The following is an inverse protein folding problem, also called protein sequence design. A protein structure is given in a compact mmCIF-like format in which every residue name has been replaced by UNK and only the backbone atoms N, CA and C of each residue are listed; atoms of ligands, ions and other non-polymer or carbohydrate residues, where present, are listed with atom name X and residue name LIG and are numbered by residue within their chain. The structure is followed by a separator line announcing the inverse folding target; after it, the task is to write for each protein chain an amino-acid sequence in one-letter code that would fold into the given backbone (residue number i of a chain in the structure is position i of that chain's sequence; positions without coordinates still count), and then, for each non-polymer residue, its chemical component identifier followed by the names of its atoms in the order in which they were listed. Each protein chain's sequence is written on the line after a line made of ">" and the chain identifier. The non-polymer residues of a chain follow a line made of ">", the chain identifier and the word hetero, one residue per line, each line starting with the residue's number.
data_IF_628772091317
#
_entry.id   IF_628772091317
#
_cell.length_a   1.000
_cell.length_b   1.000
_cell.length_c   1.000
_cell.angle_alpha   90.00
_cell.angle_beta   90.00
_cell.angle_gamma   90.00
#
_symmetry.space_group_name_H-M   'P 1'
#
loop_
_entity.id
_entity.type
_entity.pdbx_description
1 polymer ?
#
# COMPACT_ATOMS: atom_id res chain seq x y z
N UNK A 1 -15.42 38.89 18.36
CA UNK A 1 -15.22 37.32 19.25
C UNK A 1 -13.62 37.46 18.39
N UNK A 2 -12.87 36.81 19.14
CA UNK A 2 -11.47 36.52 18.54
C UNK A 2 -11.57 35.01 18.15
N UNK A 3 -10.79 35.08 17.10
CA UNK A 3 -10.77 33.55 16.20
C UNK A 3 -9.84 32.72 17.00
N UNK A 4 -10.81 31.43 17.06
CA UNK A 4 -9.82 30.54 17.52
C UNK A 4 -9.30 29.27 16.76
N UNK A 5 -8.14 28.85 16.63
CA UNK A 5 -7.81 27.57 15.90
C UNK A 5 -7.37 26.53 17.13
N UNK A 6 -7.63 25.65 16.67
CA UNK A 6 -6.69 24.14 17.35
C UNK A 6 -5.73 23.37 16.70
N UNK A 7 -4.87 23.13 17.25
CA UNK A 7 -3.59 22.58 16.53
C UNK A 7 -3.71 21.56 15.72
N UNK A 8 -4.44 20.71 16.06
CA UNK A 8 -5.45 19.56 15.52
C UNK A 8 -5.45 20.01 13.84
N UNK A 9 -6.11 21.39 13.45
CA UNK A 9 -6.73 21.69 12.70
C UNK A 9 -5.59 22.03 11.66
N UNK A 10 -4.83 22.90 12.54
CA UNK A 10 -3.39 23.61 12.03
C UNK A 10 -2.27 22.66 10.79
N UNK A 11 -2.60 21.00 11.77
CA UNK A 11 -1.55 19.94 11.40
C UNK A 11 -2.01 19.71 10.44
N UNK A 12 -3.16 20.03 9.58
CA UNK A 12 -3.84 19.52 8.25
C UNK A 12 -3.03 20.53 6.92
N UNK A 13 -2.43 21.67 7.61
CA UNK A 13 -1.74 22.59 6.51
C UNK A 13 -2.21 22.83 5.21
N UNK A 14 -3.47 22.85 5.23
CA UNK A 14 -4.23 23.22 4.32
C UNK A 14 -5.08 24.52 4.66
N UNK A 15 -4.91 25.64 4.19
CA UNK A 15 -5.49 27.04 4.48
C UNK A 15 -7.61 26.81 4.59
N UNK A 16 -7.57 26.25 2.99
CA UNK A 16 -9.18 25.22 3.04
C UNK A 16 -9.65 24.80 4.08
N UNK A 17 -8.68 24.02 4.54
CA UNK A 17 -9.40 23.17 5.52
C UNK A 17 -9.95 24.20 7.03
N UNK A 18 -8.95 25.28 7.13
CA UNK A 18 -8.95 25.87 8.47
C UNK A 18 -10.26 26.69 7.97
N UNK A 19 -10.59 27.23 7.25
CA UNK A 19 -11.75 27.73 7.09
C UNK A 19 -12.73 27.45 6.62
N UNK A 20 -12.35 25.93 6.12
CA UNK A 20 -13.73 24.79 6.33
C UNK A 20 -14.72 24.35 7.70
N UNK A 21 -13.49 24.46 8.37
CA UNK A 21 -13.64 23.87 9.64
C UNK A 21 -14.43 24.99 10.85
N UNK A 22 -14.22 26.74 10.54
CA UNK A 22 -15.05 27.51 11.21
C UNK A 22 -16.22 27.28 10.37
N UNK A 23 -16.36 27.55 9.28
CA UNK A 23 -17.72 27.52 8.51
C UNK A 23 -18.49 26.46 8.82
N UNK A 24 -18.08 25.46 9.00
CA UNK A 24 -19.11 23.74 8.99
C UNK A 24 -18.08 22.73 10.05
N UNK A 25 -17.95 23.39 11.56
CA UNK A 25 -17.30 22.48 12.59
C UNK A 25 -18.05 20.60 12.19
N UNK A 26 -17.15 19.81 12.20
CA UNK A 26 -17.56 18.75 12.58
C UNK A 26 -17.26 18.12 13.66
N UNK A 27 -18.11 17.68 14.38
CA UNK A 27 -18.45 16.84 15.61
C UNK A 27 -17.94 15.50 15.12
N UNK A 28 -16.70 15.40 15.25
CA UNK A 28 -16.48 13.79 14.79
C UNK A 28 -16.69 12.80 15.78
N UNK A 29 -18.00 12.24 15.67
CA UNK A 29 -18.83 10.91 16.45
C UNK A 29 -18.07 9.96 15.71
N UNK A 30 -16.76 9.25 15.52
CA UNK A 30 -16.29 8.33 15.13
C UNK A 30 -15.60 7.76 16.09
N UNK A 31 -16.25 6.18 16.10
CA UNK A 31 -15.54 5.28 17.23
C UNK A 31 -14.26 5.35 17.73
N UNK A 32 -13.25 5.72 16.71
CA UNK A 32 -11.92 5.60 16.79
C UNK A 32 -11.29 7.07 17.41
N UNK A 33 -11.85 8.22 17.21
CA UNK A 33 -11.88 9.22 17.75
C UNK A 33 -12.50 9.05 19.25
N UNK A 34 -13.24 8.26 19.26
CA UNK A 34 -13.85 8.40 20.62
C UNK A 34 -12.99 7.67 21.71
N UNK A 35 -12.39 6.23 20.65
CA UNK A 35 -11.59 5.09 21.66
C UNK A 35 -10.31 6.14 22.03
N UNK A 36 -9.95 6.97 21.04
CA UNK A 36 -8.44 8.00 21.20
C UNK A 36 -8.82 8.41 22.64
N UNK A 37 -9.85 9.61 22.65
CA UNK A 37 -10.21 10.13 23.92
C UNK A 37 -10.14 9.18 25.23
N UNK A 38 -10.76 8.14 24.84
CA UNK A 38 -11.22 7.34 26.08
C UNK A 38 -9.44 6.72 26.52
N UNK A 39 -8.74 6.12 25.89
CA UNK A 39 -7.72 5.90 26.41
C UNK A 39 -6.57 6.85 26.79
N UNK A 40 -6.58 8.51 26.21
CA UNK A 40 -6.02 9.45 26.57
C UNK A 40 -6.49 9.64 27.83
N UNK A 41 -7.58 9.86 28.14
CA UNK A 41 -8.13 9.98 29.49
C UNK A 41 -8.04 9.33 30.70
N UNK A 42 -7.50 7.84 30.53
CA UNK A 42 -7.24 7.09 31.16
C UNK A 42 -6.35 6.90 31.46
N UNK A 43 -4.87 7.22 30.68
CA UNK A 43 -3.41 7.57 30.42
C UNK A 43 -3.30 8.66 31.34
N UNK A 44 -3.70 9.98 31.17
CA UNK A 44 -4.01 10.96 32.10
C UNK A 44 -3.89 10.99 33.67
N UNK A 45 -5.24 9.71 34.06
CA UNK A 45 -5.37 10.09 35.40
C UNK A 45 -4.78 8.78 36.07
N UNK A 46 -4.26 7.51 35.39
CA UNK A 46 -2.95 7.09 35.73
C UNK A 46 -1.52 7.14 35.65
N UNK A 47 -1.48 8.25 34.91
CA UNK A 47 -0.25 9.27 34.78
C UNK A 47 -0.30 10.29 36.01
N UNK A 48 -1.17 10.82 36.69
CA UNK A 48 -1.34 11.50 37.95
C UNK A 48 -1.50 10.69 39.16
N UNK A 49 -2.08 9.17 39.24
CA UNK A 49 -1.75 8.69 40.10
C UNK A 49 -0.18 7.67 40.69
N UNK A 50 0.50 7.47 39.25
CA UNK A 50 1.56 7.16 39.40
C UNK A 50 2.53 8.41 40.52
N UNK A 51 2.66 9.53 39.74
CA UNK A 51 3.09 10.33 40.11
C UNK A 51 3.18 11.12 41.90
N UNK A 52 1.51 10.59 41.86
CA UNK A 52 1.26 10.53 43.59
C UNK A 52 1.53 9.61 44.40
N UNK A 53 2.11 8.20 43.75
CA UNK A 53 2.14 7.15 44.46
C UNK A 53 1.18 6.57 45.02
N UNK A 54 -0.52 6.50 44.17
CA UNK A 54 -1.20 5.78 44.35
C UNK A 54 -1.32 4.87 43.91
N UNK A 55 -2.00 3.95 44.40
CA UNK A 55 -2.02 2.13 43.39
C UNK A 55 -2.99 2.71 42.56
N UNK A 56 -2.93 1.58 41.55
CA UNK A 56 -3.64 1.81 40.21
C UNK A 56 -4.60 0.85 39.73
N UNK A 57 -5.47 0.65 39.32
CA UNK A 57 -5.98 -0.81 38.72
C UNK A 57 -6.79 0.19 37.37
N UNK A 58 -5.96 -0.43 35.94
CA UNK A 58 -5.93 0.07 34.85
C UNK A 58 -7.85 0.01 34.35
N UNK A 59 -8.84 -0.95 34.83
CA UNK A 59 -9.82 -1.12 35.08
C UNK A 59 -10.35 0.05 35.44
N UNK A 60 -10.43 0.11 36.33
CA UNK A 60 -10.80 1.27 37.13
C UNK A 60 -10.63 2.86 36.34
N UNK A 61 -9.37 3.09 35.69
CA UNK A 61 -9.07 4.24 35.13
C UNK A 61 -10.17 3.96 33.87
N UNK A 62 -9.85 3.40 33.02
CA UNK A 62 -11.02 3.04 31.80
C UNK A 62 -12.73 3.38 32.20
N UNK A 63 -12.98 2.78 33.45
CA UNK A 63 -14.20 3.03 33.56
C UNK A 63 -14.34 4.29 34.04
N UNK A 64 -13.25 5.00 34.84
CA UNK A 64 -14.11 6.68 35.42
C UNK A 64 -13.84 7.61 33.85
N UNK A 65 -12.47 7.52 32.99
CA UNK A 65 -12.23 7.93 31.81
C UNK A 65 -13.54 8.43 31.02
N UNK A 66 -14.54 6.85 30.88
CA UNK A 66 -15.78 6.23 30.02
C UNK A 66 -16.73 7.08 30.47
N UNK A 67 -16.96 7.60 32.22
CA UNK A 67 -17.70 7.87 32.99
C UNK A 67 -17.54 9.52 32.69
N UNK A 68 -15.96 10.23 32.87
CA UNK A 68 -16.22 11.45 33.08
C UNK A 68 -16.52 11.81 31.27
N UNK A 69 -16.79 11.37 30.20
CA UNK A 69 -16.09 11.48 28.56
C UNK A 69 -18.05 12.00 28.67
N UNK A 70 -18.77 11.36 28.92
CA UNK A 70 -20.13 11.27 28.77
C UNK A 70 -20.66 11.10 27.36
N UNK A 71 -19.81 10.34 26.62
CA UNK A 71 -19.95 9.55 25.11
C UNK A 71 -20.86 8.94 25.48
N UNK A 72 -21.50 8.14 24.35
CA UNK A 72 -22.27 6.86 23.81
C UNK A 72 -21.65 5.90 23.32
N UNK A 73 -20.41 6.53 22.75
CA UNK A 73 -19.91 5.71 21.92
C UNK A 73 -19.04 4.89 22.57
N UNK A 74 -18.29 5.20 23.68
CA UNK A 74 -17.43 4.89 24.67
C UNK A 74 -18.23 3.91 25.64
N UNK A 75 -19.54 4.05 25.92
CA UNK A 75 -20.23 2.90 26.46
C UNK A 75 -20.12 1.77 25.15
N UNK A 76 -20.33 1.86 24.76
CA UNK A 76 -20.45 0.93 23.49
C UNK A 76 -19.09 -0.25 23.58
N UNK A 77 -18.64 0.71 23.49
CA UNK A 77 -17.12 0.35 23.46
C UNK A 77 -16.59 -0.66 24.44
N UNK A 78 -16.87 -0.43 25.71
CA UNK A 78 -16.72 -1.40 27.24
C UNK A 78 -17.36 -2.58 26.97
N UNK A 79 -18.83 -2.38 26.46
CA UNK A 79 -19.10 -3.94 25.61
C UNK A 79 -18.60 -5.03 25.06
N UNK A 80 -17.54 -4.19 24.14
CA UNK A 80 -16.67 -4.91 23.07
C UNK A 80 -15.17 -5.58 23.76
N UNK A 81 -15.52 -6.85 24.14
CA UNK A 81 -14.21 -7.14 24.53
C UNK A 81 -12.85 -7.18 24.01
N UNK A 82 -12.86 -6.99 22.73
CA UNK A 82 -11.59 -6.89 21.61
C UNK A 82 -11.46 -5.34 21.98
N UNK A 83 -12.11 -4.44 21.84
CA UNK A 83 -12.00 -2.96 21.91
C UNK A 83 -11.36 -2.96 23.63
N UNK A 84 -11.85 -3.05 24.67
CA UNK A 84 -11.40 -3.18 26.18
C UNK A 84 -10.07 -3.85 25.53
N UNK A 85 -10.00 -4.85 25.69
CA UNK A 85 -8.79 -5.42 25.53
C UNK A 85 -7.13 -4.91 25.07
N UNK A 86 -7.97 -4.14 24.06
CA UNK A 86 -6.84 -3.15 23.68
C UNK A 86 -6.64 -1.74 24.18
N UNK A 87 -7.66 -1.28 24.92
CA UNK A 87 -7.83 -0.01 25.50
C UNK A 87 -7.01 -0.23 26.98
N UNK A 88 -7.11 -1.73 27.38
CA UNK A 88 -6.39 -1.94 28.75
C UNK A 88 -4.65 -2.35 28.43
N UNK A 89 -4.96 -2.91 27.29
CA UNK A 89 -3.21 -2.98 26.73
C UNK A 89 -2.62 -1.71 26.69
N UNK A 90 -2.94 -0.75 25.43
CA UNK A 90 -2.44 0.18 25.46
C UNK A 90 -2.34 1.53 27.00
N UNK A 91 -3.54 1.56 27.63
CA UNK A 91 -3.24 2.52 29.06
C UNK A 91 -1.72 1.84 29.98
N UNK A 92 -1.87 0.50 30.28
CA UNK A 92 -0.99 -0.19 30.56
C UNK A 92 0.58 -0.18 30.01
N UNK A 93 0.52 -0.19 28.88
CA UNK A 93 1.86 0.01 28.30
C UNK A 93 2.51 1.44 28.15
N UNK A 94 1.20 2.71 28.21
CA UNK A 94 1.70 4.42 28.35
C UNK A 94 2.15 4.28 29.74
N UNK A 95 1.29 3.74 31.25
CA UNK A 95 1.79 3.81 32.25
C UNK A 95 3.45 3.03 32.54
N UNK A 96 3.79 1.44 32.19
CA UNK A 96 4.72 1.44 31.91
C UNK A 96 5.93 2.11 31.36
N UNK A 97 5.64 2.39 30.72
CA UNK A 97 6.42 4.18 29.64
C UNK A 97 6.61 5.13 30.57
N UNK A 98 5.82 5.47 31.33
CA UNK A 98 5.57 6.65 32.31
C UNK A 98 6.58 6.44 33.33
N UNK A 99 6.17 5.12 33.85
CA UNK A 99 7.55 4.68 35.06
C UNK A 99 8.30 4.52 35.38
N UNK A 100 9.03 3.65 33.53
CA UNK A 100 10.42 3.49 33.56
C UNK A 100 11.40 4.95 32.70
N UNK A 101 10.71 5.79 32.50
CA UNK A 101 11.11 7.36 32.41
C UNK A 101 12.05 7.92 33.43
N UNK A 102 12.85 8.84 33.33
CA UNK A 102 13.52 9.06 34.10
C UNK A 102 13.56 10.98 34.54
N UNK A 103 12.22 10.90 35.32
CA UNK A 103 11.49 12.33 35.34
C UNK A 103 11.94 13.23 36.72
N UNK A 104 13.14 14.37 36.57
CA UNK A 104 13.65 14.64 38.05
C UNK A 104 12.64 15.08 38.68
N UNK A 105 13.19 15.47 40.26
CA UNK A 105 12.27 15.21 41.55
C UNK A 105 11.60 16.68 41.19
N UNK A 106 12.32 17.77 40.93
CA UNK A 106 11.88 19.12 41.06
C UNK A 106 12.20 20.17 39.43
N UNK A 107 11.38 18.99 38.48
CA UNK A 107 10.74 19.67 37.26
C UNK A 107 9.04 19.77 37.05
N UNK A 108 8.69 21.11 36.32
CA UNK A 108 7.12 21.29 36.69
C UNK A 108 7.11 19.79 35.32
N UNK A 109 5.82 19.43 35.89
CA UNK A 109 4.88 18.02 35.01
C UNK A 109 3.61 18.96 34.68
N UNK A 110 3.34 18.56 33.33
CA UNK A 110 1.58 19.02 32.78
C UNK A 110 1.25 17.44 32.31
N UNK A 111 -0.10 17.08 32.53
CA UNK A 111 -0.85 16.28 32.22
C UNK A 111 -1.92 17.03 31.63
N UNK A 112 -2.33 16.58 30.36
CA UNK A 112 -3.43 17.06 29.47
C UNK A 112 -3.81 19.00 29.58
N UNK A 113 -2.25 19.21 29.62
CA UNK A 113 -2.44 20.85 29.93
C UNK A 113 -3.44 21.96 28.63
N UNK A 114 -3.72 22.69 28.87
CA UNK A 114 -4.31 23.29 27.83
C UNK A 114 -3.11 24.55 27.37
N UNK A 115 -2.73 24.40 26.49
CA UNK A 115 -2.11 25.65 26.03
C UNK A 115 -2.71 26.53 25.04
N UNK A 116 -2.78 28.00 25.20
CA UNK A 116 -3.69 29.00 24.47
C UNK A 116 -2.07 29.88 24.22
N UNK A 117 -2.18 30.15 22.73
CA UNK A 117 -1.23 31.03 22.41
C UNK A 117 -1.80 32.21 21.19
N UNK A 118 -1.56 33.13 21.52
CA UNK A 118 -2.53 34.35 20.74
C UNK A 118 -1.16 34.69 20.22
N UNK A 119 -1.20 34.65 18.37
CA UNK A 119 -0.77 35.27 17.07
C UNK A 119 -1.06 36.84 16.80
N UNK A 120 -0.32 37.36 17.09
CA UNK A 120 -0.10 38.99 16.97
C UNK A 120 -0.70 39.67 15.07
N UNK A 121 0.08 39.18 14.84
CA UNK A 121 0.25 39.24 13.23
C UNK A 121 -0.99 38.76 12.37
N UNK A 122 -1.80 37.86 13.08
CA UNK A 122 -3.13 37.85 13.15
C UNK A 122 -3.68 37.04 14.07
N UNK A 123 -4.55 38.12 14.13
CA UNK A 123 -5.38 38.21 16.01
C UNK A 123 -6.35 36.54 15.56
N UNK A 124 -5.62 35.53 15.90
CA UNK A 124 -6.38 34.39 16.50
C UNK A 124 -5.34 33.92 17.56
N UNK A 125 -6.44 32.97 18.69
CA UNK A 125 -5.33 32.45 19.40
C UNK A 125 -5.30 30.55 19.16
N UNK A 126 -4.15 30.37 19.06
CA UNK A 126 -4.10 28.89 19.04
C UNK A 126 -4.54 28.07 20.41
N UNK A 127 -5.20 26.97 19.94
CA UNK A 127 -5.61 26.25 21.07
C UNK A 127 -5.32 24.60 21.19
N UNK A 128 -4.27 24.53 22.01
CA UNK A 128 -3.81 22.69 22.08
C UNK A 128 -4.03 22.04 23.76
N UNK A 129 -4.19 20.73 23.62
CA UNK A 129 -4.57 19.79 24.74
C UNK A 129 -2.80 19.37 24.62
N UNK A 130 -1.17 19.27 25.62
CA UNK A 130 -0.40 18.65 25.79
C UNK A 130 -1.04 17.87 26.68
N UNK A 131 -0.82 16.07 25.86
CA UNK A 131 -1.00 15.14 26.60
C UNK A 131 0.08 14.82 28.33
N UNK A 132 1.23 15.14 27.98
CA UNK A 132 2.16 15.05 28.77
C UNK A 132 3.64 16.01 28.76
N UNK A 133 4.18 16.74 29.25
CA UNK A 133 5.40 17.57 29.16
C UNK A 133 6.15 17.36 31.43
N UNK A 134 7.53 17.30 30.73
CA UNK A 134 8.13 17.51 32.01
C UNK A 134 9.75 18.37 31.78
N UNK A 135 10.42 19.26 32.23
CA UNK A 135 11.29 19.99 32.15
C UNK A 135 11.32 20.26 31.02
N UNK A 136 12.23 20.10 29.98
CA UNK A 136 11.82 20.00 28.39
C UNK A 136 11.41 19.15 27.32
N UNK A 137 10.69 18.04 27.59
CA UNK A 137 10.50 17.23 26.84
C UNK A 137 8.70 17.08 26.47
N UNK A 138 8.51 16.80 25.63
CA UNK A 138 7.40 16.74 25.12
C UNK A 138 6.48 15.93 24.97
N UNK A 139 5.32 14.75 25.36
CA UNK A 139 5.25 13.51 25.11
C UNK A 139 3.78 13.69 24.11
N UNK A 140 3.55 12.61 23.17
CA UNK A 140 2.00 12.78 22.35
C UNK A 140 1.69 11.16 22.77
N UNK A 141 0.80 11.03 22.93
CA UNK A 141 0.73 9.46 22.71
C UNK A 141 -0.16 9.32 21.51
N UNK A 142 -0.55 8.13 20.62
CA UNK A 142 -0.64 7.68 19.87
C UNK A 142 -1.44 6.54 19.86
N UNK A 143 -2.93 6.44 19.70
CA UNK A 143 -3.56 5.31 19.82
C UNK A 143 -3.40 4.05 18.55
N UNK A 144 -3.43 4.94 17.16
CA UNK A 144 -2.66 4.07 16.22
C UNK A 144 -1.10 3.30 16.16
N UNK A 145 -0.79 2.78 15.16
CA UNK A 145 0.49 2.38 15.11
C UNK A 145 1.17 2.51 14.26
N UNK A 146 1.28 3.78 12.76
CA UNK A 146 1.71 3.95 12.31
C UNK A 146 2.11 5.87 12.23
N UNK A 147 3.25 5.97 12.27
CA UNK A 147 4.06 7.62 12.01
C UNK A 147 3.71 8.15 10.75
N UNK A 148 2.50 9.26 11.14
CA UNK A 148 2.67 10.27 10.04
C UNK A 148 3.13 11.97 10.40
N UNK A 149 3.46 12.85 9.11
CA UNK A 149 4.33 13.53 9.08
C UNK A 149 3.58 14.78 10.16
N UNK A 150 1.66 14.74 9.86
CA UNK A 150 1.06 15.33 10.46
C UNK A 150 1.38 15.23 12.34
N UNK A 151 1.65 14.25 13.00
CA UNK A 151 2.42 14.05 13.67
C UNK A 151 3.35 14.54 14.66
N UNK A 152 4.18 14.31 13.71
CA UNK A 152 5.50 15.48 13.74
C UNK A 152 5.44 16.93 13.68
N UNK A 153 4.45 17.36 13.06
CA UNK A 153 4.11 18.98 12.55
C UNK A 153 3.15 19.31 13.75
N UNK A 154 2.46 18.59 14.91
CA UNK A 154 1.51 18.61 15.77
C UNK A 154 2.78 19.01 17.12
N UNK A 155 3.68 18.02 17.14
CA UNK A 155 4.87 18.07 18.10
C UNK A 155 5.44 19.18 18.30
N UNK A 156 6.07 20.07 17.42
CA UNK A 156 6.14 21.24 16.92
C UNK A 156 5.66 22.86 17.27
N UNK A 157 4.34 22.36 16.66
CA UNK A 157 3.27 23.37 17.15
C UNK A 157 3.45 23.22 18.92
N UNK A 158 3.23 21.99 19.27
CA UNK A 158 3.16 22.47 20.65
C UNK A 158 4.94 22.37 21.55
N UNK A 159 5.47 22.67 20.93
CA UNK A 159 6.95 22.96 21.38
C UNK A 159 7.08 24.26 21.41
N UNK A 160 6.71 24.97 20.19
CA UNK A 160 6.08 26.30 19.51
C UNK A 160 5.06 27.21 20.68
N UNK A 161 4.30 26.71 21.26
CA UNK A 161 3.14 26.89 22.09
C UNK A 161 4.10 27.51 23.75
N UNK A 162 4.59 25.66 23.80
CA UNK A 162 5.26 25.36 25.28
C UNK A 162 6.90 26.92 25.30
N UNK A 163 7.51 26.71 24.20
CA UNK A 163 8.00 27.88 24.42
C UNK A 163 7.45 29.43 24.38
N UNK A 164 6.80 29.80 23.55
CA UNK A 164 6.36 31.19 23.65
C UNK A 164 5.30 31.50 24.82
N UNK A 165 5.01 30.42 25.94
CA UNK A 165 4.32 30.61 27.13
C UNK A 165 5.60 30.50 28.08
N UNK A 166 6.90 30.60 27.76
CA UNK A 166 8.02 29.97 28.91
C UNK A 166 8.03 29.37 29.57
N UNK A 167 7.21 28.08 29.26
CA UNK A 167 6.90 27.06 29.76
C UNK A 167 8.63 25.77 29.59
N UNK A 168 9.12 26.09 28.41
CA UNK A 168 9.96 25.04 28.00
C UNK A 168 10.99 26.12 26.91
N UNK A 169 12.24 25.26 27.05
CA UNK A 169 13.19 26.41 26.12
C UNK A 169 13.89 25.12 25.53
N UNK A 170 14.51 26.10 23.81
CA UNK A 170 15.14 25.05 23.10
C UNK A 170 16.38 24.73 23.74
N UNK A 171 16.74 23.64 23.48
CA UNK A 171 16.55 22.58 22.67
C UNK A 171 15.49 21.85 23.18
N UNK A 172 13.90 21.54 22.56
CA UNK A 172 12.73 20.87 23.11
C UNK A 172 12.84 19.74 22.47
N UNK A 173 13.01 18.66 23.78
CA UNK A 173 12.93 17.05 23.32
C UNK A 173 11.31 16.95 23.41
N UNK A 174 10.96 16.50 21.79
CA UNK A 174 9.73 15.93 21.39
C UNK A 174 9.72 13.99 21.31
N UNK A 175 8.25 13.46 21.75
CA UNK A 175 8.31 12.15 21.65
C UNK A 175 6.66 12.18 21.04
N UNK A 176 7.19 11.43 19.98
CA UNK A 176 5.28 10.32 19.62
C UNK A 176 6.02 9.20 20.07
N UNK A 177 4.67 8.66 20.96
CA UNK A 177 4.32 7.23 21.69
C UNK A 177 3.39 6.37 21.07
N UNK A 178 3.34 5.72 19.93
CA UNK A 178 2.75 4.57 19.28
C UNK A 178 2.39 3.74 19.94
N UNK A 179 0.95 3.61 20.59
CA UNK A 179 0.46 2.24 21.43
C UNK A 179 -0.25 1.16 20.72
N UNK A 180 -0.25 1.52 19.28
CA UNK A 180 -0.45 0.51 18.52
C UNK A 180 -0.03 -0.69 18.22
N UNK A 181 -0.20 -1.93 18.38
CA UNK A 181 0.40 -2.76 18.37
C UNK A 181 1.16 -3.68 19.34
N UNK A 182 1.94 -4.54 19.33
CA UNK A 182 1.93 -5.73 20.48
C UNK A 182 2.99 -4.93 21.56
N UNK A 183 3.95 -4.25 20.74
CA UNK A 183 4.94 -3.38 21.42
C UNK A 183 5.05 -1.69 21.22
N UNK A 184 5.27 -0.90 22.54
CA UNK A 184 4.74 0.77 21.84
C UNK A 184 6.22 1.14 20.94
N UNK A 185 5.43 1.97 19.87
CA UNK A 185 7.23 2.13 19.18
C UNK A 185 7.12 4.12 19.35
N UNK A 186 8.63 4.20 20.40
CA UNK A 186 8.89 5.50 20.29
C UNK A 186 9.51 5.95 19.02
N UNK A 187 9.01 7.60 18.31
CA UNK A 187 10.06 8.22 18.01
C UNK A 187 10.00 9.70 18.63
N UNK A 188 11.59 9.73 18.61
CA UNK A 188 12.37 10.74 19.18
C UNK A 188 12.73 12.15 18.38
N UNK A 189 12.58 13.09 18.79
CA UNK A 189 13.40 14.24 17.94
C UNK A 189 13.42 15.45 19.13
N UNK A 190 14.47 16.59 18.66
CA UNK A 190 14.74 17.46 19.35
C UNK A 190 14.38 18.89 18.54
N UNK A 191 13.30 19.27 18.81
CA UNK A 191 13.76 21.04 18.37
C UNK A 191 14.05 21.86 18.47
N UNK A 192 14.98 22.67 17.58
CA UNK A 192 15.79 23.64 18.40
C UNK A 192 15.24 24.79 17.87
N UNK A 193 15.85 25.97 18.65
CA UNK A 193 15.37 27.50 18.17
C UNK A 193 14.98 27.87 17.23
N UNK A 194 16.00 27.40 15.82
CA UNK A 194 15.47 27.84 14.33
C UNK A 194 14.49 27.18 13.95
N UNK A 195 13.85 25.19 14.89
CA UNK A 195 12.81 25.11 13.75
C UNK A 195 11.65 25.52 14.86
N UNK A 196 11.47 26.25 15.86
CA UNK A 196 10.57 27.20 16.71
C UNK A 196 9.99 28.30 15.47
N UNK A 197 11.20 29.25 15.04
CA UNK A 197 11.18 30.05 14.49
C UNK A 197 10.11 29.62 12.96
N UNK A 198 10.34 28.46 12.36
CA UNK A 198 10.11 27.89 11.22
C UNK A 198 8.45 27.71 11.33
N UNK A 199 8.71 27.08 12.65
CA UNK A 199 6.57 26.72 12.83
C UNK A 199 5.76 28.30 13.17
N UNK A 200 6.58 28.71 13.93
CA UNK A 200 5.79 30.40 13.86
C UNK A 200 5.50 31.01 12.60
N UNK A 201 6.52 30.83 11.45
CA UNK A 201 6.55 31.26 10.02
C UNK A 201 5.07 30.73 9.28
N UNK A 202 4.99 29.14 9.67
CA UNK A 202 4.65 28.11 8.85
C UNK A 202 3.21 29.02 9.39
N UNK A 203 2.94 28.52 10.69
CA UNK A 203 1.37 28.91 11.34
C UNK A 203 0.99 30.70 10.99
N UNK A 204 2.04 31.38 10.90
CA UNK A 204 1.08 32.53 10.42
C UNK A 204 0.98 32.91 8.65
N UNK A 205 1.85 31.98 8.11
CA UNK A 205 1.42 31.82 6.72
C UNK A 205 0.12 31.36 6.38
N UNK A 206 0.44 30.41 7.15
CA UNK A 206 -1.35 29.41 6.94
C UNK A 206 -2.38 30.03 7.34
N UNK A 207 -2.19 31.11 8.69
CA UNK A 207 -3.57 31.34 8.94
C UNK A 207 -3.78 32.57 8.05
N UNK A 208 -2.85 33.65 7.72
CA UNK A 208 -2.85 34.53 6.39
C UNK A 208 -3.34 33.84 5.09
N UNK A 209 -3.34 33.17 4.74
CA UNK A 209 -3.79 32.32 3.97
C UNK A 209 -5.33 31.58 4.07
N UNK A 210 -5.24 31.52 4.66
CA UNK A 210 -7.16 31.04 5.46
C UNK A 210 -8.06 32.25 5.43
N UNK A 211 -7.34 33.11 5.65
CA UNK A 211 -8.49 34.56 5.79
C UNK A 211 -8.38 35.18 4.12
N UNK A 212 -7.32 35.22 4.13
CA UNK A 212 -6.92 36.08 2.72
C UNK A 212 -7.23 35.87 1.67
N UNK A 213 -6.61 34.04 1.27
CA UNK A 213 -7.42 33.64 -0.08
C UNK A 213 -7.36 32.00 0.28
N UNK A 214 -8.41 31.51 0.84
CA UNK A 214 -8.23 29.78 1.25
C UNK A 214 -8.42 28.94 0.19
N UNK A 215 -6.98 28.84 -0.59
CA UNK A 215 -6.78 28.03 -1.70
C UNK A 215 -6.49 26.40 -1.13
N UNK A 216 -7.29 25.50 -1.71
CA UNK A 216 -6.70 24.02 -1.09
C UNK A 216 -5.42 23.43 -1.54
N UNK A 217 -4.50 23.15 -0.48
CA UNK A 217 -3.45 22.60 -0.55
C UNK A 217 -3.33 20.64 -1.13
N UNK A 218 -3.12 20.48 -1.92
CA UNK A 218 -2.65 18.82 -1.81
C UNK A 218 -1.74 18.30 -0.50
N UNK A 219 -2.56 17.36 -0.10
CA UNK A 219 -1.70 16.54 1.03
C UNK A 219 -1.87 15.43 1.02
N UNK A 220 -1.20 14.36 1.48
CA UNK A 220 -1.76 13.24 1.70
C UNK A 220 -2.82 12.76 2.84
N UNK A 221 -3.34 13.88 3.17
CA UNK A 221 -4.53 13.65 4.30
C UNK A 221 -5.76 14.56 3.49
N UNK A 222 -5.61 14.43 2.35
CA UNK A 222 -6.65 14.82 1.67
C UNK A 222 -7.37 13.56 0.82
N UNK A 223 -6.97 12.17 0.62
CA UNK A 223 -7.78 10.92 0.94
C UNK A 223 -9.03 10.77 1.92
N UNK A 224 -8.85 10.95 3.33
CA UNK A 224 -8.98 10.95 4.69
C UNK A 224 -10.11 12.58 4.87
N UNK A 225 -9.38 13.63 4.60
CA UNK A 225 -10.46 14.87 4.47
C UNK A 225 -11.62 14.55 4.77
N UNK A 226 -12.50 15.27 5.86
CA UNK A 226 -13.70 15.36 5.98
C UNK A 226 -14.33 16.40 5.43
N UNK A 227 -13.66 17.02 5.00
CA UNK A 227 -14.47 18.41 3.98
C UNK A 227 -13.96 18.12 2.46
N UNK A 228 -13.52 16.76 2.32
CA UNK A 228 -13.18 16.34 0.66
C UNK A 228 -14.52 16.70 -0.58
N UNK A 229 -15.65 17.22 -0.20
CA UNK A 229 -16.44 17.07 -1.03
C UNK A 229 -16.96 18.46 -0.79
N UNK A 230 -16.41 19.44 -0.17
CA UNK A 230 -16.55 20.56 -0.27
C UNK A 230 -15.18 21.41 -0.69
N UNK A 231 -14.27 20.32 -1.18
CA UNK A 231 -13.01 20.80 -1.66
C UNK A 231 -12.82 20.95 -2.95
N UNK A 232 -12.42 21.87 -3.95
CA UNK A 232 -12.91 22.16 -5.38
C UNK A 232 -11.57 21.14 -5.97
N UNK A 233 -10.51 21.09 -5.28
CA UNK A 233 -9.24 19.87 -5.59
C UNK A 233 -10.10 18.61 -5.70
N UNK A 234 -10.79 18.25 -4.84
CA UNK A 234 -10.44 16.53 -4.77
C UNK A 234 -11.33 16.30 -5.55
N UNK A 235 -12.64 17.43 -6.67
CA UNK A 235 -12.96 16.66 -7.88
C UNK A 235 -12.00 17.02 -8.80
N UNK A 236 -11.26 17.72 -8.65
CA UNK A 236 -10.37 17.56 -10.39
C UNK A 236 -9.47 16.44 -9.79
N UNK A 237 -8.82 16.26 -8.40
CA UNK A 237 -7.72 15.61 -8.21
C UNK A 237 -8.37 14.13 -8.76
N UNK A 238 -9.75 13.51 -7.99
CA UNK A 238 -10.70 11.93 -8.36
C UNK A 238 -10.56 11.68 -10.15
N UNK A 239 -10.87 12.86 -10.82
CA UNK A 239 -11.02 12.95 -12.37
C UNK A 239 -9.92 12.38 -12.58
N UNK A 240 -8.78 13.02 -12.02
CA UNK A 240 -7.37 12.93 -12.76
C UNK A 240 -6.68 11.58 -12.24
N UNK A 241 -6.89 11.40 -11.09
CA UNK A 241 -6.73 9.70 -10.56
C UNK A 241 -7.85 8.81 -11.45
N UNK A 242 -8.61 8.89 -11.78
CA UNK A 242 -9.52 8.07 -12.68
C UNK A 242 -9.16 8.04 -14.13
N UNK A 243 -8.63 8.92 -14.92
CA UNK A 243 -7.86 9.27 -16.12
C UNK A 243 -6.68 8.53 -15.70
N UNK A 244 -5.75 8.67 -14.70
CA UNK A 244 -4.40 8.19 -14.83
C UNK A 244 -4.55 6.23 -14.92
N UNK A 245 -5.33 6.05 -14.19
CA UNK A 245 -6.02 4.39 -13.85
C UNK A 245 -6.35 4.01 -15.29
N UNK A 246 -6.65 5.22 -15.94
CA UNK A 246 -7.46 4.43 -17.31
C UNK A 246 -6.12 4.53 -18.36
N UNK A 247 -5.54 5.45 -18.24
CA UNK A 247 -3.98 5.64 -19.13
C UNK A 247 -3.39 4.15 -18.42
N UNK A 248 -3.14 3.92 -17.21
CA UNK A 248 -2.34 2.31 -16.50
C UNK A 248 -2.68 1.68 -17.56
N UNK A 249 -4.23 1.62 -17.59
CA UNK A 249 -5.02 0.06 -18.37
C UNK A 249 -4.57 0.37 -19.93
N UNK A 250 -4.78 0.99 -20.13
CA UNK A 250 -4.51 1.65 -21.83
C UNK A 250 -3.12 0.90 -22.32
N UNK A 251 -1.73 1.46 -21.41
CA UNK A 251 -0.37 1.41 -21.64
C UNK A 251 -0.25 -0.36 -21.34
N UNK A 252 -0.82 -1.25 -20.34
CA UNK A 252 -0.85 -2.77 -20.09
C UNK A 252 -1.48 -3.23 -21.11
N UNK A 253 -2.50 -2.62 -21.83
CA UNK A 253 -3.07 -3.33 -23.09
C UNK A 253 -2.02 -3.07 -24.31
N UNK A 254 -1.32 -2.38 -24.69
CA UNK A 254 -0.44 -1.74 -25.50
C UNK A 254 0.75 -2.36 -25.19
N UNK A 255 1.15 -2.91 -24.10
CA UNK A 255 2.70 -3.78 -23.58
C UNK A 255 1.89 -5.29 -24.40
N UNK A 256 0.79 -5.49 -24.00
CA UNK A 256 0.52 -7.18 -24.07
C UNK A 256 0.43 -7.25 -25.94
N UNK A 257 -0.31 -6.28 -26.74
CA UNK A 257 -0.32 -6.23 -28.08
C UNK A 257 0.80 -6.05 -28.39
N UNK A 258 1.96 -5.39 -28.19
CA UNK A 258 3.26 -5.27 -28.94
C UNK A 258 4.35 -6.61 -28.26
N UNK A 259 3.48 -7.39 -27.13
CA UNK A 259 4.39 -8.72 -27.01
C UNK A 259 3.49 -9.76 -27.97
N UNK A 260 2.02 -9.90 -28.00
CA UNK A 260 1.63 -10.23 -29.07
C UNK A 260 2.02 -10.36 -30.45
N UNK A 261 2.36 -8.89 -31.45
CA UNK A 261 3.34 -8.80 -32.34
C UNK A 261 4.50 -9.29 -32.44
N UNK A 262 4.73 -8.99 -31.61
CA UNK A 262 6.43 -9.90 -31.31
C UNK A 262 6.53 -11.36 -31.73
N UNK A 263 4.84 -12.21 -30.76
CA UNK A 263 5.39 -13.46 -30.83
C UNK A 263 4.62 -14.11 -32.37
N UNK A 264 3.69 -13.31 -32.77
CA UNK A 264 3.35 -13.46 -34.56
C UNK A 264 4.32 -13.44 -35.52
N UNK A 265 5.31 -12.49 -35.13
CA UNK A 265 6.48 -12.45 -36.23
C UNK A 265 7.37 -13.62 -36.02
N UNK A 266 7.70 -14.01 -34.65
CA UNK A 266 8.34 -15.19 -34.20
C UNK A 266 8.04 -16.40 -34.72
N UNK A 267 6.52 -16.42 -35.05
CA UNK A 267 5.68 -17.16 -35.47
C UNK A 267 5.95 -17.53 -36.99
N UNK A 268 5.95 -16.52 -37.76
CA UNK A 268 5.87 -16.48 -39.29
C UNK A 268 7.14 -16.84 -39.82
N UNK A 269 8.11 -16.23 -38.63
CA UNK A 269 9.58 -16.46 -39.51
C UNK A 269 9.92 -17.92 -38.80
N UNK A 270 8.99 -18.65 -37.71
CA UNK A 270 9.21 -20.09 -37.42
C UNK A 270 8.40 -20.98 -38.80
N UNK A 271 7.30 -20.47 -39.05
CA UNK A 271 6.64 -20.85 -40.72
C UNK A 271 7.40 -20.83 -41.66
N UNK A 272 8.04 -20.45 -41.94
CA UNK A 272 9.18 -20.15 -43.13
C UNK A 272 10.13 -20.62 -42.97
N UNK A 273 10.59 -20.80 -41.91
CA UNK A 273 11.66 -22.41 -41.69
C UNK A 273 11.51 -23.43 -41.88
N UNK A 274 10.02 -23.86 -41.14
CA UNK A 274 9.64 -25.58 -41.45
C UNK A 274 9.04 -25.70 -43.13
N UNK A 275 8.82 -24.54 -43.66
CA UNK A 275 8.27 -24.86 -44.80
C UNK A 275 9.74 -24.81 -45.81
N UNK A 276 10.62 -23.99 -45.56
CA UNK A 276 11.97 -24.37 -46.67
C UNK A 276 12.71 -26.05 -45.57
N UNK A 277 12.56 -26.02 -45.14
CA UNK A 277 12.55 -27.62 -44.49
C UNK A 277 11.91 -28.65 -45.16
N UNK A 278 10.82 -28.52 -45.31
CA UNK A 278 9.80 -29.43 -46.18
C UNK A 278 10.22 -29.42 -47.62
N UNK A 279 10.35 -28.33 -48.00
CA UNK A 279 11.22 -28.59 -49.62
C UNK A 279 12.30 -28.87 -49.61
N UNK A 280 13.12 -28.90 -48.64
CA UNK A 280 14.77 -29.84 -48.75
C UNK A 280 14.42 -31.04 -48.90
N UNK A 281 13.13 -31.48 -47.85
CA UNK A 281 13.16 -32.78 -47.94
C UNK A 281 12.53 -33.15 -48.82
N UNK A 282 11.49 -32.66 -49.43
CA UNK A 282 11.03 -32.94 -50.82
C UNK A 282 12.06 -33.11 -51.95
N UNK A 283 12.51 -31.97 -52.20
CA UNK A 283 14.01 -32.24 -53.50
C UNK A 283 14.95 -33.86 -52.76
N UNK A 284 15.30 -33.58 -51.58
CA UNK A 284 16.02 -34.78 -51.49
C UNK A 284 15.24 -36.40 -51.52
N UNK A 285 14.25 -36.30 -51.33
CA UNK A 285 13.42 -37.44 -51.56
C UNK A 285 13.04 -37.52 -52.90
N UNK A 286 13.06 -36.40 -53.84
CA UNK A 286 13.11 -36.83 -55.21
C UNK A 286 14.92 -37.15 -56.23
N UNK A 287 15.41 -36.84 -55.38
CA UNK A 287 17.03 -36.99 -55.27
C UNK A 287 17.03 -38.50 -55.46
N UNK A 288 16.71 -38.87 -54.16
CA UNK A 288 16.80 -40.32 -53.57
C UNK A 288 16.10 -41.23 -54.39
N UNK A 289 14.64 -40.95 -54.75
CA UNK A 289 13.98 -41.63 -56.09
C UNK A 289 15.02 -41.89 -57.38
N UNK A 290 15.34 -40.99 -57.74
CA UNK A 290 16.10 -41.06 -58.60
C UNK A 290 17.56 -42.12 -58.75
N UNK A 291 18.02 -41.86 -57.31
CA UNK A 291 19.14 -42.55 -56.94
C UNK A 291 18.72 -44.28 -57.34
N UNK A 292 17.22 -44.55 -56.79
CA UNK A 292 17.07 -46.02 -56.19
C UNK A 292 16.03 -46.37 -57.55
N UNK A 293 15.48 -45.60 -58.40
CA UNK A 293 15.08 -45.90 -59.76
C UNK A 293 15.80 -47.24 -60.85
N UNK A 294 17.22 -46.76 -60.77
CA UNK A 294 18.03 -47.58 -61.33
C UNK A 294 18.19 -49.22 -61.13
N UNK A 295 17.40 -49.96 -59.80
CA UNK A 295 17.23 -51.27 -59.67
C UNK A 295 15.52 -51.45 -59.29
N UNK A 296 15.64 -52.76 -60.17
CA UNK A 296 14.50 -53.21 -60.50
C UNK A 296 13.93 -54.18 -59.50
N UNK A 297 13.36 -53.17 -58.76
CA UNK A 297 12.73 -53.41 -57.78
C UNK A 297 11.05 -53.08 -57.96
N UNK A 298 9.95 -53.78 -56.73
CA UNK A 298 8.82 -52.94 -56.78
C UNK A 298 8.70 -52.03 -56.08
N UNK A 299 8.27 -50.82 -56.55
CA UNK A 299 7.60 -49.70 -56.41
C UNK A 299 7.12 -49.74 -54.85
N UNK A 300 6.44 -50.37 -53.82
CA UNK A 300 6.68 -50.75 -52.83
C UNK A 300 7.97 -50.91 -51.92
N UNK A 301 8.86 -51.43 -52.46
CA UNK A 301 10.13 -51.87 -51.91
C UNK A 301 11.55 -50.71 -51.85
N UNK A 302 11.30 -49.79 -53.29
CA UNK A 302 11.51 -49.09 -53.03
C UNK A 302 11.36 -47.96 -52.03
N UNK A 303 9.97 -47.53 -52.15
CA UNK A 303 9.02 -46.29 -51.07
C UNK A 303 9.98 -46.89 -49.36
N UNK A 304 9.93 -48.37 -48.91
CA UNK A 304 10.32 -48.91 -47.89
C UNK A 304 11.89 -48.09 -47.87
N UNK A 305 12.46 -48.25 -48.58
CA UNK A 305 14.04 -47.91 -48.36
C UNK A 305 14.26 -46.79 -48.40
N UNK A 306 13.49 -45.74 -49.55
CA UNK A 306 14.12 -44.21 -49.27
C UNK A 306 13.28 -44.03 -47.94
N UNK A 307 12.07 -44.26 -47.17
CA UNK A 307 12.23 -44.13 -46.10
C UNK A 307 13.27 -44.65 -44.82
N UNK A 308 13.02 -45.59 -45.48
CA UNK A 308 14.24 -46.42 -44.05
C UNK A 308 15.93 -45.83 -43.95
N UNK A 309 16.38 -45.66 -45.43
CA UNK A 309 17.66 -44.81 -45.60
C UNK A 309 17.66 -43.48 -46.17
N UNK A 310 16.61 -42.66 -45.78
CA UNK A 310 16.71 -41.36 -45.93
C UNK A 310 15.82 -40.66 -45.12
N UNK A 311 15.12 -40.71 -44.93
CA UNK A 311 13.72 -40.10 -43.91
C UNK A 311 13.90 -40.50 -42.60
N UNK A 312 14.15 -41.78 -41.72
CA UNK A 312 14.39 -41.76 -40.44
C UNK A 312 15.56 -41.47 -40.04
N UNK A 313 16.40 -41.39 -40.24
CA UNK A 313 18.06 -40.81 -39.64
C UNK A 313 18.00 -39.13 -39.39
N UNK A 314 17.47 -38.98 -40.67
CA UNK A 314 16.96 -37.39 -40.53
C UNK A 314 16.30 -36.96 -39.70
N UNK A 315 14.64 -37.56 -39.27
CA UNK A 315 14.02 -37.44 -38.19
C UNK A 315 15.12 -37.55 -36.87
N UNK A 316 15.47 -39.47 -37.27
CA UNK A 316 16.27 -39.20 -35.41
C UNK A 316 17.00 -38.50 -34.84
N UNK A 317 18.10 -37.36 -35.84
CA UNK A 317 18.98 -36.32 -36.04
C UNK A 317 18.64 -35.34 -35.34
N UNK A 318 17.04 -34.91 -34.99
CA UNK A 318 16.43 -34.00 -34.78
C UNK A 318 16.01 -34.22 -33.05
N UNK A 319 16.11 -32.83 -32.66
CA UNK A 319 15.99 -32.60 -30.97
C UNK A 319 14.21 -33.09 -30.88
N UNK A 320 14.06 -33.45 -29.59
CA UNK A 320 12.75 -33.76 -29.35
C UNK A 320 12.14 -33.07 -29.42
N UNK A 321 12.22 -31.22 -29.02
CA UNK A 321 11.00 -30.13 -29.73
C UNK A 321 11.24 -30.44 -30.91
N UNK A 322 11.75 -30.22 -32.15
CA UNK A 322 11.76 -30.54 -33.19
C UNK A 322 10.98 -31.47 -33.53
N UNK A 323 10.98 -33.08 -33.08
CA UNK A 323 10.56 -34.06 -33.18
C UNK A 323 8.76 -33.67 -33.02
N UNK A 324 8.88 -33.40 -31.85
CA UNK A 324 7.20 -32.70 -31.30
C UNK A 324 6.36 -31.54 -32.50
N UNK A 325 7.17 -30.67 -32.66
CA UNK A 325 6.78 -29.76 -34.16
C UNK A 325 6.46 -30.85 -35.09
N UNK A 326 7.49 -31.18 -35.58
CA UNK A 326 7.19 -32.11 -36.98
C UNK A 326 6.17 -32.69 -36.70
N UNK A 327 5.72 -33.60 -35.80
CA UNK A 327 4.55 -34.25 -35.32
C UNK A 327 3.21 -33.48 -35.31
N UNK A 328 3.39 -32.61 -34.93
CA UNK A 328 1.73 -31.52 -35.22
C UNK A 328 1.75 -30.91 -36.31
N UNK A 329 2.92 -30.84 -37.26
CA UNK A 329 2.57 -30.18 -38.60
C UNK A 329 1.96 -31.88 -39.44
N UNK A 330 2.57 -32.72 -38.96
CA UNK A 330 1.59 -33.80 -39.92
C UNK A 330 0.87 -34.46 -38.98
N UNK A 331 0.55 -33.87 -38.16
CA UNK A 331 -1.46 -33.84 -37.60
C UNK A 331 -2.25 -33.03 -38.05
N UNK A 332 -1.60 -31.68 -38.40
CA UNK A 332 -2.21 -30.74 -39.37
C UNK A 332 -2.83 -30.94 -41.10
N UNK A 333 -2.11 -32.03 -41.22
CA UNK A 333 -2.28 -32.27 -42.84
C UNK A 333 -2.77 -33.71 -42.96
N UNK A 334 -3.36 -34.74 -41.93
CA UNK A 334 -3.97 -36.07 -42.07
C UNK A 334 -4.87 -36.64 -43.49
N UNK A 335 -4.59 -35.60 -44.17
CA UNK A 335 -5.54 -35.90 -45.55
C UNK A 335 -4.81 -37.20 -46.54
N UNK A 336 -3.83 -36.98 -46.28
CA UNK A 336 -3.02 -38.21 -47.01
C UNK A 336 -1.65 -38.66 -47.19
N UNK A 337 -1.25 -39.04 -45.59
CA UNK A 337 -0.48 -39.93 -45.17
C UNK A 337 -1.20 -41.12 -44.67
N UNK A 338 -0.89 -42.47 -45.59
CA UNK A 338 -1.24 -43.69 -45.04
C UNK A 338 -0.27 -44.21 -43.76
N UNK A 339 -0.92 -44.10 -43.17
CA UNK A 339 -0.34 -44.37 -41.50
C UNK A 339 0.02 -46.26 -41.29
N UNK A 340 -0.42 -46.56 -42.49
CA UNK A 340 0.44 -48.20 -42.10
C UNK A 340 1.89 -47.88 -42.77
N UNK A 341 2.71 -47.19 -43.48
CA UNK A 341 4.01 -47.08 -43.87
C UNK A 341 4.63 -46.44 -42.76
N UNK A 342 4.17 -45.94 -41.26
CA UNK A 342 5.03 -45.51 -40.52
C UNK A 342 5.93 -46.47 -39.80
N UNK A 343 6.86 -46.16 -39.10
CA UNK A 343 7.31 -46.93 -37.92
C UNK A 343 6.66 -46.89 -36.98
N UNK A 344 6.92 -48.40 -36.00
CA UNK A 344 6.07 -48.58 -34.93
C UNK A 344 6.20 -47.83 -33.87
N UNK A 345 7.25 -47.21 -33.70
CA UNK A 345 7.39 -46.11 -32.50
C UNK A 345 7.15 -44.48 -32.92
N UNK A 346 6.84 -44.32 -33.77
CA UNK A 346 5.83 -43.13 -34.23
C UNK A 346 4.27 -43.35 -34.72
N UNK A 347 4.24 -44.52 -35.00
CA UNK A 347 2.10 -44.62 -34.63
C UNK A 347 1.93 -45.15 -33.43
N UNK A 348 2.84 -45.73 -32.49
CA UNK A 348 2.86 -45.48 -31.03
C UNK A 348 2.47 -44.07 -30.59
N UNK A 349 3.38 -43.50 -30.67
CA UNK A 349 3.42 -42.13 -30.29
C UNK A 349 2.13 -41.03 -30.76
N UNK A 350 2.22 -41.20 -32.06
CA UNK A 350 0.77 -40.35 -32.85
C UNK A 350 -0.42 -40.73 -31.96
N UNK A 351 -0.96 -42.81 -32.07
CA UNK A 351 -2.04 -42.84 -31.10
C UNK A 351 -2.00 -42.26 -29.69
N UNK A 352 -0.79 -41.91 -29.09
CA UNK A 352 -1.08 -41.67 -27.42
C UNK A 352 -1.55 -40.19 -27.57
N UNK A 353 -1.13 -39.66 -28.72
CA UNK A 353 -1.32 -37.94 -28.89
C UNK A 353 -3.03 -37.54 -29.73
N UNK A 354 -3.55 -38.66 -29.91
CA UNK A 354 -4.61 -38.89 -30.84
C UNK A 354 -5.57 -39.01 -29.40
N UNK A 355 -5.57 -40.10 -28.37
CA UNK A 355 -6.30 -40.18 -27.22
C UNK A 355 -5.78 -38.70 -26.27
N UNK A 356 -4.92 -37.59 -26.13
CA UNK A 356 -4.76 -36.27 -25.22
C UNK A 356 -5.82 -35.01 -26.13
N UNK A 357 -5.71 -35.14 -27.34
CA UNK A 357 -6.27 -34.10 -27.89
C UNK A 357 -8.01 -34.58 -28.18
N UNK A 358 -8.26 -36.03 -27.95
CA UNK A 358 -9.84 -36.06 -27.67
C UNK A 358 -10.16 -35.91 -26.18
N UNK A 359 -8.93 -35.96 -24.79
CA UNK A 359 -9.63 -35.78 -23.86
C UNK A 359 -9.35 -34.11 -23.00
N UNK A 360 -8.95 -33.41 -24.20
CA UNK A 360 -8.68 -31.91 -23.71
C UNK A 360 -10.03 -31.15 -24.61
N UNK A 361 -10.50 -32.25 -25.55
CA UNK A 361 -12.05 -31.04 -26.42
C UNK A 361 -12.99 -31.94 -25.05
N UNK A 362 -13.30 -32.77 -24.25
CA UNK A 362 -13.89 -33.28 -23.43
C UNK A 362 -13.89 -32.30 -22.53
N UNK A 363 -12.93 -31.45 -22.18
CA UNK A 363 -12.48 -30.93 -20.60
C UNK A 363 -12.90 -29.40 -21.20
N UNK A 364 -13.37 -28.67 -22.43
CA UNK A 364 -13.89 -27.75 -22.62
C UNK A 364 -15.37 -27.97 -23.81
N UNK A 365 -16.03 -28.82 -23.43
CA UNK A 365 -17.37 -28.86 -23.50
C UNK A 365 -17.97 -29.66 -21.96
#
# INVERSE_FOLDING_TARGET
>A
MMDRVSVTTLTKGCPLYIKLSEMYPINSSSIEASFGTWVHGAIAEGTKAILNKTPIQIDGLLMFSAESQHDPLIKQMIGDKALLSEAFRMVQNALEYITNIDIPDNVPILIEEKLEVFIREIPTIIVGILDFGYGNTIIDWKTGSFSAEEHHIQLKIYAYMAYTLGIMNPPIEVRDVYLGGDKPKVVKSQITEKELTQTHDFIVKLLKASKDNPQPHPSDACGLCEYKFRCPLYFRLSKEANIMSKIKNISQRLDHAYQYRKLGMELKSLANKLDAMANKLIDKHAELRKTITHTSAPNSIIEEKVWASGIIPLIDNLSEKEKHQLLIALLRDTATIKTEILPSSIKEKLNILKDIDRKKIRKFM
#
